data_IF_072467203979
#
_entry.id   IF_072467203979
#
_cell.length_a   1.000
_cell.length_b   1.000
_cell.length_c   1.000
_cell.angle_alpha   90.00
_cell.angle_beta   90.00
_cell.angle_gamma   90.00
#
_symmetry.space_group_name_H-M   'P 1'
#
loop_
_entity.id
_entity.type
_entity.pdbx_description
1 polymer ?
#
# COMPACT_ATOMS: atom_id res chain seq x y z
N UNK A 1 28.51 23.66 -14.10
CA UNK A 1 27.47 22.92 -13.19
C UNK A 1 26.01 22.98 -13.03
N UNK A 2 25.63 24.04 -12.41
CA UNK A 2 24.37 24.86 -12.86
C UNK A 2 23.31 24.72 -14.48
N UNK A 3 24.35 24.82 -15.81
CA UNK A 3 23.23 24.71 -16.49
C UNK A 3 23.07 23.14 -17.25
N UNK A 4 23.68 22.08 -16.65
CA UNK A 4 24.16 20.66 -16.92
C UNK A 4 22.63 19.88 -15.75
N UNK A 5 22.50 20.52 -14.70
CA UNK A 5 21.51 20.11 -13.62
C UNK A 5 20.22 20.58 -14.61
N UNK A 6 19.97 22.00 -14.77
CA UNK A 6 18.85 22.44 -15.16
C UNK A 6 18.41 21.96 -16.68
N UNK A 7 19.53 21.35 -17.35
CA UNK A 7 19.07 20.93 -18.90
C UNK A 7 18.32 19.38 -18.47
N UNK A 8 19.12 18.41 -17.66
CA UNK A 8 18.61 17.35 -16.89
C UNK A 8 16.65 17.03 -16.25
N UNK A 9 17.26 18.35 -16.02
CA UNK A 9 15.95 18.68 -15.16
C UNK A 9 14.46 18.85 -16.02
N UNK A 10 14.92 19.78 -17.04
CA UNK A 10 14.12 20.08 -18.14
C UNK A 10 13.75 18.77 -19.20
N UNK A 11 14.55 18.08 -19.26
CA UNK A 11 14.77 16.80 -20.21
C UNK A 11 13.96 16.03 -19.79
N UNK A 12 13.68 15.28 -18.44
CA UNK A 12 13.06 14.39 -17.41
C UNK A 12 11.36 15.40 -17.47
N UNK A 13 11.38 16.55 -17.16
CA UNK A 13 9.82 17.27 -17.20
C UNK A 13 9.19 16.19 -18.52
N UNK A 14 9.87 17.01 -19.68
CA UNK A 14 9.08 16.70 -21.20
C UNK A 14 8.56 15.43 -20.81
N UNK A 15 10.32 14.28 -20.65
CA UNK A 15 10.16 13.21 -20.83
C UNK A 15 8.79 12.55 -20.17
N UNK A 16 8.45 12.78 -18.97
CA UNK A 16 7.76 12.32 -18.35
C UNK A 16 6.04 13.06 -18.41
N UNK A 17 6.00 13.99 -18.99
CA UNK A 17 5.28 14.89 -19.23
C UNK A 17 4.62 13.86 -20.38
N UNK A 18 5.71 13.85 -21.38
CA UNK A 18 5.08 13.26 -22.55
C UNK A 18 4.10 11.96 -22.61
N UNK A 19 5.09 11.00 -21.12
CA UNK A 19 4.59 9.56 -21.19
C UNK A 19 3.01 9.49 -20.47
N UNK A 20 2.46 10.84 -19.82
CA UNK A 20 1.94 10.94 -19.08
C UNK A 20 0.45 11.25 -20.01
N UNK A 21 1.07 11.81 -21.24
CA UNK A 21 0.04 11.96 -22.30
C UNK A 21 -0.46 10.46 -22.72
N UNK A 22 0.59 9.57 -22.77
CA UNK A 22 0.22 8.38 -23.85
C UNK A 22 -0.31 7.65 -22.72
N UNK A 23 0.28 7.70 -21.36
CA UNK A 23 -1.04 6.84 -20.31
C UNK A 23 -2.19 7.01 -20.36
N UNK A 24 -2.71 8.34 -20.81
CA UNK A 24 -3.82 8.77 -20.75
C UNK A 24 -4.59 8.93 -21.60
N UNK A 25 -4.06 8.30 -22.76
CA UNK A 25 -4.90 7.79 -24.01
C UNK A 25 -4.89 6.26 -24.24
N UNK A 26 -4.31 5.57 -23.14
CA UNK A 26 -4.19 4.26 -23.39
C UNK A 26 -5.60 3.47 -23.21
N UNK A 27 -6.69 4.67 -22.92
CA UNK A 27 -8.00 4.03 -22.00
C UNK A 27 -7.62 2.56 -21.33
N UNK A 28 -7.23 3.14 -20.13
CA UNK A 28 -6.88 2.13 -18.81
C UNK A 28 -7.94 1.97 -17.71
N UNK A 29 -8.43 1.22 -18.31
CA UNK A 29 -9.95 1.13 -16.97
C UNK A 29 -9.37 0.81 -15.45
N UNK A 30 -8.45 0.05 -15.29
CA UNK A 30 -7.65 -0.17 -13.93
C UNK A 30 -7.14 0.82 -13.26
N UNK A 31 -6.97 2.05 -13.67
CA UNK A 31 -6.45 3.77 -13.23
C UNK A 31 -7.71 3.65 -12.26
N UNK A 32 -9.08 3.90 -12.65
CA UNK A 32 -10.47 4.14 -11.67
C UNK A 32 -10.10 3.06 -10.46
N UNK A 33 -10.41 1.81 -11.18
CA UNK A 33 -10.36 1.16 -9.58
C UNK A 33 -9.48 0.61 -8.51
N UNK A 34 -7.98 1.46 -8.89
CA UNK A 34 -6.77 1.66 -8.31
C UNK A 34 -7.36 2.81 -7.41
N UNK A 35 -7.82 3.90 -8.29
CA UNK A 35 -7.81 5.57 -7.57
C UNK A 35 -8.81 4.84 -6.55
N UNK A 36 -9.92 4.52 -6.70
CA UNK A 36 -10.51 4.40 -5.74
C UNK A 36 -10.75 3.87 -3.97
N UNK A 37 -10.14 2.30 -4.76
CA UNK A 37 -9.53 1.38 -3.53
C UNK A 37 -8.33 2.15 -2.76
N UNK A 38 -7.16 3.12 -3.17
CA UNK A 38 -6.59 3.64 -2.51
C UNK A 38 -7.19 5.11 -1.76
N UNK A 39 -8.70 6.24 -2.03
CA UNK A 39 -9.30 6.92 -1.57
C UNK A 39 -9.69 6.14 -0.50
N UNK A 40 -10.60 4.75 -0.08
CA UNK A 40 -11.44 3.98 0.23
C UNK A 40 -9.83 3.70 1.89
N UNK A 41 -8.64 3.81 1.65
CA UNK A 41 -7.74 3.60 2.68
C UNK A 41 -7.31 4.61 3.24
N UNK A 42 -7.57 6.21 2.42
CA UNK A 42 -7.54 7.56 3.06
C UNK A 42 -8.94 7.55 4.15
N UNK A 43 -10.01 7.43 3.21
CA UNK A 43 -11.26 7.30 4.27
C UNK A 43 -11.38 6.92 5.41
N UNK A 44 -11.11 5.01 5.15
CA UNK A 44 -11.09 4.45 6.72
C UNK A 44 -10.71 5.56 8.03
N UNK A 45 -8.88 5.72 7.51
CA UNK A 45 -8.42 6.57 8.14
C UNK A 45 -8.82 7.92 9.03
N UNK A 46 -9.55 8.59 8.40
CA UNK A 46 -10.54 9.79 8.58
C UNK A 46 -11.78 9.25 9.51
N UNK A 47 -12.33 8.27 9.44
CA UNK A 47 -12.98 7.57 9.99
C UNK A 47 -13.05 7.36 11.70
N UNK A 48 -11.37 6.97 11.51
CA UNK A 48 -11.21 6.14 12.92
C UNK A 48 -11.18 7.62 13.76
N UNK A 49 -10.00 8.75 12.93
CA UNK A 49 -9.85 9.60 13.45
C UNK A 49 -10.75 10.53 14.15
N UNK A 50 -11.90 10.39 14.11
CA UNK A 50 -13.10 11.23 14.32
C UNK A 50 -14.06 10.15 15.18
N UNK A 51 -13.30 9.06 15.16
CA UNK A 51 -13.92 8.17 16.55
C UNK A 51 -13.81 8.53 17.82
N UNK A 52 -14.12 8.54 18.65
CA UNK A 52 -14.55 8.92 20.07
C UNK A 52 -13.95 7.73 21.05
N UNK A 53 -14.25 6.73 20.46
CA UNK A 53 -14.72 5.53 21.48
C UNK A 53 -12.61 4.68 21.25
N UNK A 54 -11.67 5.24 20.27
CA UNK A 54 -10.74 5.19 20.18
C UNK A 54 -9.70 5.85 21.21
N UNK A 55 -8.57 5.14 22.10
CA UNK A 55 -7.41 5.35 22.33
C UNK A 55 -6.31 6.23 21.79
N UNK A 56 -5.86 7.66 22.61
CA UNK A 56 -4.71 8.17 21.60
C UNK A 56 -3.91 7.63 21.11
N UNK A 57 -3.16 6.13 21.51
CA UNK A 57 -2.62 5.58 20.46
C UNK A 57 -2.82 5.42 19.27
N UNK A 58 -4.18 4.62 19.39
CA UNK A 58 -4.75 4.08 18.22
C UNK A 58 -5.36 5.58 16.83
N UNK A 59 -5.55 6.70 17.58
CA UNK A 59 -5.39 7.93 17.05
C UNK A 59 -3.82 8.48 16.07
N UNK A 60 -3.19 8.07 17.37
CA UNK A 60 -1.47 8.34 16.40
C UNK A 60 -1.66 7.56 15.11
N UNK A 61 -2.11 6.08 15.49
CA UNK A 61 -1.85 5.32 14.39
C UNK A 61 -2.68 5.92 13.42
N UNK A 62 -3.84 5.95 13.30
CA UNK A 62 -5.15 6.99 12.17
C UNK A 62 -3.70 7.27 11.62
N UNK A 63 -2.79 8.43 11.58
CA UNK A 63 -1.83 8.75 10.60
C UNK A 63 -1.07 8.26 9.70
N UNK A 64 -1.46 7.16 10.04
CA UNK A 64 -0.51 5.59 8.65
C UNK A 64 -1.64 6.07 7.31
N UNK A 65 -2.47 5.70 7.70
CA UNK A 65 -3.71 5.83 6.65
C UNK A 65 -3.35 7.19 5.36
N UNK A 66 -3.28 8.41 5.68
CA UNK A 66 -2.61 8.81 4.88
C UNK A 66 -1.40 9.17 4.25
N UNK A 67 -0.33 8.55 4.73
CA UNK A 67 0.73 7.98 4.28
C UNK A 67 0.36 6.90 3.39
N UNK A 68 -0.20 6.07 3.50
CA UNK A 68 -0.45 4.93 2.50
C UNK A 68 -1.24 5.42 1.33
N UNK A 69 -2.06 6.21 1.05
CA UNK A 69 -3.22 7.18 0.35
C UNK A 69 -2.21 7.84 -0.87
N UNK A 70 -1.01 8.18 0.13
CA UNK A 70 0.02 9.09 -0.56
C UNK A 70 1.00 8.63 -1.57
N UNK A 71 1.46 7.64 -0.70
CA UNK A 71 2.38 6.29 -1.46
C UNK A 71 2.04 5.70 -2.49
N UNK A 72 0.71 5.77 -2.29
CA UNK A 72 -0.18 4.60 -3.34
C UNK A 72 -0.69 5.67 -4.43
N UNK A 73 -0.62 7.06 -4.59
CA UNK A 73 -0.74 7.67 -5.41
C UNK A 73 0.33 8.54 -5.82
N UNK A 74 1.26 8.50 -5.43
CA UNK A 74 2.78 8.84 -5.93
C UNK A 74 2.99 7.38 -6.68
N UNK A 75 2.95 6.23 -6.37
CA UNK A 75 3.40 4.98 -7.03
C UNK A 75 2.52 5.17 -8.31
N UNK A 76 1.41 5.18 -8.51
CA UNK A 76 0.41 5.60 -9.72
C UNK A 76 1.31 6.51 -10.54
N UNK A 77 1.90 7.93 -9.90
CA UNK A 77 2.34 8.67 -10.94
C UNK A 77 3.49 8.10 -11.42
N UNK A 78 4.33 7.71 -10.67
CA UNK A 78 5.70 6.94 -11.10
C UNK A 78 5.58 5.91 -11.94
N UNK A 79 4.77 5.31 -12.24
CA UNK A 79 3.76 4.61 -13.44
C UNK A 79 3.93 5.18 -14.68
N UNK A 80 2.95 5.78 -14.36
CA UNK A 80 2.86 6.75 -15.70
C UNK A 80 3.28 7.43 -16.29
N UNK A 81 4.82 7.79 -15.25
CA UNK A 81 6.03 8.50 -16.24
C UNK A 81 6.86 7.07 -16.55
N UNK A 82 6.65 6.09 -16.31
CA UNK A 82 7.32 4.50 -17.28
C UNK A 82 8.65 4.87 -16.20
N UNK A 83 8.42 4.95 -14.73
CA UNK A 83 9.72 4.75 -13.75
C UNK A 83 9.22 3.09 -12.87
N UNK A 84 9.99 2.45 -13.22
CA UNK A 84 9.33 1.29 -12.86
C UNK A 84 9.77 0.33 -11.71
N UNK A 85 10.94 0.69 -11.01
CA UNK A 85 11.51 0.41 -9.65
C UNK A 85 10.87 1.20 -8.63
N UNK A 86 10.73 2.36 -8.73
CA UNK A 86 10.27 2.74 -7.82
C UNK A 86 8.69 3.25 -6.97
N UNK A 87 8.05 3.10 -8.36
CA UNK A 87 6.45 2.31 -7.73
C UNK A 87 6.48 0.99 -6.59
N UNK A 88 7.45 0.11 -7.37
CA UNK A 88 7.74 -1.15 -6.45
C UNK A 88 8.40 -0.98 -4.65
N UNK A 89 8.78 0.48 -4.74
CA UNK A 89 9.35 0.62 -3.24
C UNK A 89 8.70 1.40 -2.58
N UNK A 90 7.42 1.79 -3.38
CA UNK A 90 6.55 2.74 -2.25
C UNK A 90 5.77 1.76 -2.33
N UNK A 91 4.95 0.87 -2.91
CA UNK A 91 4.07 -0.61 -2.73
C UNK A 91 5.05 -1.43 -2.06
N UNK A 92 5.83 -1.70 -1.66
CA UNK A 92 6.14 -2.54 -0.41
C UNK A 92 5.88 -2.14 0.74
N UNK A 93 6.49 -0.69 0.87
CA UNK A 93 6.09 0.17 2.07
C UNK A 93 4.58 0.42 2.96
N UNK A 94 4.00 0.20 0.79
CA UNK A 94 2.20 0.50 1.51
C UNK A 94 2.05 -0.88 1.86
N UNK A 95 2.24 -2.01 1.65
CA UNK A 95 1.96 -3.60 2.16
C UNK A 95 2.24 -3.16 3.56
N UNK A 96 3.69 -3.17 3.93
CA UNK A 96 4.10 -2.81 5.53
C UNK A 96 3.53 -2.15 6.66
N UNK A 97 3.06 -0.83 6.05
CA UNK A 97 2.23 -0.04 6.71
C UNK A 97 1.07 0.15 6.62
N UNK A 98 0.17 -1.00 6.05
CA UNK A 98 -0.79 -1.72 5.99
C UNK A 98 -1.26 -2.75 6.68
N UNK A 99 -0.38 -3.29 7.05
CA UNK A 99 -0.87 -4.38 7.69
C UNK A 99 -0.15 -4.06 9.18
N UNK A 100 0.55 -3.33 9.37
CA UNK A 100 1.34 -2.33 10.72
C UNK A 100 0.06 -1.57 11.68
N UNK A 101 -0.91 -0.94 10.73
CA UNK A 101 -2.22 -0.51 11.53
C UNK A 101 -2.85 -1.66 11.98
N UNK A 102 -3.22 -2.51 11.43
CA UNK A 102 -4.02 -3.50 12.77
C UNK A 102 -2.79 -4.21 13.39
N UNK A 103 -1.49 -4.68 13.30
CA UNK A 103 -0.78 -5.38 14.32
C UNK A 103 -0.34 -4.20 15.61
N UNK A 104 -0.09 -2.70 15.38
CA UNK A 104 0.16 -1.81 15.80
C UNK A 104 -1.10 -1.36 16.66
N UNK A 105 -2.75 -1.84 16.17
CA UNK A 105 -3.65 -1.32 16.73
C UNK A 105 -3.99 -1.92 18.08
N UNK A 106 -3.86 -3.39 17.86
CA UNK A 106 -3.84 -4.38 18.92
C UNK A 106 -2.67 -4.62 19.83
N UNK A 107 -1.35 -3.88 19.59
CA UNK A 107 -0.33 -3.70 20.34
C UNK A 107 -0.01 -2.24 20.75
N UNK A 108 -0.53 -1.86 21.27
CA UNK A 108 -0.19 0.04 21.49
C UNK A 108 0.98 -0.28 22.16
N UNK A 109 1.89 -1.36 23.20
CA UNK A 109 2.56 -0.90 23.78
C UNK A 109 3.80 -0.66 22.17
N UNK A 110 3.83 -1.92 21.33
CA UNK A 110 4.70 -2.38 20.23
C UNK A 110 5.35 -0.88 19.52
N UNK A 111 3.76 0.33 19.15
CA UNK A 111 3.75 1.36 18.56
C UNK A 111 4.40 2.52 19.27
N UNK A 112 4.56 2.18 20.69
CA UNK A 112 5.26 2.89 21.58
C UNK A 112 6.91 2.71 21.88
N UNK A 113 7.24 1.42 21.50
CA UNK A 113 8.41 1.22 21.34
C UNK A 113 9.18 1.34 20.10
N UNK A 114 8.68 1.29 18.80
CA UNK A 114 8.46 1.49 17.41
C UNK A 114 8.84 3.23 17.35
N UNK A 115 7.84 3.73 18.24
CA UNK A 115 7.80 5.28 17.71
C UNK A 115 9.14 5.78 18.44
N UNK A 116 9.31 5.65 19.99
CA UNK A 116 10.50 5.89 20.73
C UNK A 116 11.80 5.39 20.46
N UNK A 117 12.14 4.39 20.05
CA UNK A 117 13.18 4.07 20.05
C UNK A 117 13.90 3.23 18.40
N UNK A 118 13.67 4.24 17.75
CA UNK A 118 14.09 3.74 16.50
C UNK A 118 15.82 3.73 16.27
N UNK A 119 16.81 3.79 16.97
CA UNK A 119 18.01 3.88 17.14
C UNK A 119 18.44 2.75 17.38
N UNK A 120 17.77 1.63 18.21
CA UNK A 120 17.93 0.53 18.64
C UNK A 120 17.32 -0.83 17.81
N UNK A 121 17.54 -1.23 16.33
CA UNK A 121 16.75 -2.28 15.69
C UNK A 121 15.87 -2.72 16.28
N UNK A 122 14.59 -2.20 16.46
CA UNK A 122 13.48 -1.89 16.75
C UNK A 122 12.19 -1.67 15.67
N UNK A 123 12.52 -1.70 14.71
CA UNK A 123 12.08 -1.87 13.26
C UNK A 123 11.09 -2.77 13.49
N UNK A 124 9.82 -2.69 12.72
CA UNK A 124 8.62 -3.37 13.08
C UNK A 124 8.84 -4.74 12.01
N UNK A 125 9.01 -5.67 12.34
CA UNK A 125 9.88 -6.64 11.37
C UNK A 125 8.50 -7.58 10.54
N UNK A 126 8.42 -7.33 9.56
CA UNK A 126 7.28 -8.33 8.44
C UNK A 126 7.17 -9.37 8.61
N UNK A 127 7.94 -10.10 8.99
CA UNK A 127 7.79 -11.13 9.14
C UNK A 127 6.65 -11.25 10.82
N UNK A 128 7.68 -10.81 11.87
CA UNK A 128 6.61 -10.89 13.41
C UNK A 128 5.19 -10.45 13.24
N UNK A 129 5.22 -9.25 12.44
CA UNK A 129 3.79 -8.90 11.72
C UNK A 129 2.87 -10.02 11.55
N UNK A 130 3.53 -10.75 10.42
CA UNK A 130 2.47 -11.71 9.60
C UNK A 130 1.99 -12.96 10.71
N UNK A 131 3.05 -13.22 11.57
CA UNK A 131 3.18 -14.45 12.56
C UNK A 131 2.27 -14.39 13.63
N UNK A 132 2.20 -12.87 14.12
CA UNK A 132 1.27 -12.19 14.86
C UNK A 132 -0.89 -12.32 14.78
N UNK A 133 -0.50 -11.89 13.52
CA UNK A 133 -1.93 -11.65 13.08
C UNK A 133 -2.29 -13.05 12.74
N UNK A 134 -1.88 -14.09 12.40
CA UNK A 134 -2.15 -15.84 12.05
C UNK A 134 -1.98 -17.05 13.54
N UNK A 135 -2.04 -16.24 14.57
CA UNK A 135 -1.42 -16.47 15.96
C UNK A 135 -2.95 -17.31 16.12
N UNK A 136 -3.10 -18.67 16.75
CA UNK A 136 -5.05 -18.85 17.06
C UNK A 136 -5.71 -17.54 18.44
N UNK A 137 -4.29 -17.54 19.30
CA UNK A 137 -5.33 -16.37 20.37
C UNK A 137 -5.78 -15.11 19.66
N UNK A 138 -4.78 -14.61 18.35
CA UNK A 138 -5.39 -13.68 17.47
C UNK A 138 -6.56 -13.82 17.07
N UNK A 139 -6.38 -14.90 16.30
CA UNK A 139 -7.93 -15.32 15.52
C UNK A 139 -9.12 -15.40 16.50
N UNK A 140 -8.94 -16.09 17.53
CA UNK A 140 -9.87 -15.80 18.35
C UNK A 140 -10.92 -15.15 18.94
N UNK A 141 -9.66 -13.91 19.30
CA UNK A 141 -9.46 -12.39 19.48
C UNK A 141 -10.79 -11.93 18.52
N UNK A 142 -10.08 -11.95 17.42
CA UNK A 142 -11.11 -11.10 16.20
C UNK A 142 -12.33 -11.73 15.99
N UNK A 143 -12.48 -13.53 16.05
CA UNK A 143 -13.38 -13.81 16.58
C UNK A 143 -14.58 -13.76 17.51
N UNK A 144 -14.50 -13.55 18.60
CA UNK A 144 -14.78 -12.37 19.15
C UNK A 144 -15.52 -11.14 19.55
N UNK A 145 -14.29 -10.36 19.24
CA UNK A 145 -14.83 -9.04 19.19
C UNK A 145 -16.01 -8.49 17.76
N UNK A 146 -15.66 -9.64 16.88
CA UNK A 146 -16.45 -9.44 15.66
C UNK A 146 -17.67 -10.50 15.16
N UNK A 147 -18.20 -11.27 16.04
CA UNK A 147 -18.63 -12.32 16.13
C UNK A 147 -18.65 -13.16 14.76
N UNK A 148 -17.21 -13.36 14.50
CA UNK A 148 -17.00 -13.83 13.54
C UNK A 148 -16.60 -15.87 13.79
N UNK A 149 -16.30 -15.89 12.40
CA UNK A 149 -15.99 -17.43 12.73
C UNK A 149 -14.71 -17.67 11.26
N UNK A 150 -13.54 -16.73 11.57
CA UNK A 150 -12.18 -16.73 10.69
C UNK A 150 -11.10 -18.31 11.40
N UNK A 151 -10.91 -18.70 10.36
CA UNK A 151 -9.81 -20.09 10.82
C UNK A 151 -8.44 -19.37 10.34
N UNK A 152 -8.54 -18.42 9.56
CA UNK A 152 -7.10 -17.58 8.98
C UNK A 152 -7.55 -16.57 8.99
N UNK A 153 -6.77 -15.41 9.72
CA UNK A 153 -6.84 -14.28 9.35
C UNK A 153 -6.35 -13.41 8.33
N UNK A 154 -4.92 -13.66 7.90
CA UNK A 154 -4.72 -13.10 6.47
C UNK A 154 -3.61 -14.69 5.73
N UNK A 155 -3.57 -14.59 4.62
CA UNK A 155 -3.22 -15.91 3.45
C UNK A 155 -1.78 -15.40 4.06
N UNK A 156 -0.99 -15.89 4.74
CA UNK A 156 1.23 -15.41 4.57
C UNK A 156 1.17 -15.95 3.44
N UNK A 157 0.76 -16.67 2.44
CA UNK A 157 1.75 -17.38 1.77
C UNK A 157 1.55 -16.00 0.40
N UNK A 158 0.52 -15.89 -0.18
CA UNK A 158 0.18 -14.72 -0.78
C UNK A 158 0.93 -13.20 -0.52
N UNK A 159 0.84 -12.97 0.62
CA UNK A 159 1.79 -11.73 1.28
C UNK A 159 2.95 -12.06 1.05
N UNK A 160 3.60 -13.12 1.33
CA UNK A 160 5.05 -12.92 1.30
C UNK A 160 5.27 -13.15 0.13
N UNK A 161 4.88 -13.30 -1.04
CA UNK A 161 5.15 -13.71 -2.54
C UNK A 161 4.82 -12.47 -3.10
N UNK A 162 4.06 -11.70 -2.50
CA UNK A 162 4.03 -10.14 -2.98
C UNK A 162 4.95 -8.95 -2.40
N UNK A 163 5.50 -9.72 -1.20
CA UNK A 163 6.49 -8.96 -0.45
C UNK A 163 7.89 -9.00 -1.21
N UNK A 164 8.04 -10.34 -1.35
CA UNK A 164 9.20 -10.85 -1.87
C UNK A 164 9.63 -10.46 -3.46
N UNK A 165 8.59 -10.24 -4.49
CA UNK A 165 8.49 -9.77 -5.54
C UNK A 165 8.80 -7.66 -5.47
N UNK A 166 8.47 -7.49 -4.49
CA UNK A 166 8.63 -6.42 -4.70
C UNK A 166 10.02 -5.46 -3.86
N UNK A 167 10.66 -6.79 -3.23
CA UNK A 167 11.90 -6.77 -2.36
C UNK A 167 12.90 -6.97 -3.34
N UNK A 168 12.88 -8.04 -4.48
CA UNK A 168 13.84 -8.03 -5.42
C UNK A 168 14.22 -6.53 -6.18
N UNK A 169 13.88 -5.96 -5.81
CA UNK A 169 13.84 -4.76 -7.10
C UNK A 169 15.10 -4.02 -5.56
N UNK A 170 14.77 -3.91 -4.32
CA UNK A 170 15.24 -3.30 -3.54
C UNK A 170 16.85 -4.08 -3.37
N UNK A 171 16.87 -5.54 -3.05
CA UNK A 171 17.79 -6.05 -3.23
C UNK A 171 19.07 -6.30 -4.56
N UNK A 172 18.63 -5.12 -5.26
CA UNK A 172 19.68 -4.86 -6.39
C UNK A 172 19.92 -5.65 -7.45
N UNK A 173 19.41 -7.24 -7.31
CA UNK A 173 19.49 -7.81 -8.94
C UNK A 173 19.61 -7.40 -9.90
N UNK A 174 21.15 -8.08 -10.59
CA UNK A 174 21.30 -7.27 -12.34
C UNK A 174 20.03 -6.82 -13.18
N UNK A 175 19.53 -8.31 -12.75
CA UNK A 175 18.43 -8.19 -13.80
C UNK A 175 17.38 -7.36 -13.54
N UNK A 176 17.14 -6.65 -12.63
CA UNK A 176 16.35 -5.11 -12.20
C UNK A 176 17.05 -4.12 -12.64
N UNK A 177 17.97 -3.60 -13.07
CA UNK A 177 18.98 -2.71 -13.35
C UNK A 177 17.92 -1.79 -14.44
N UNK A 178 17.65 -0.85 -14.20
CA UNK A 178 17.03 0.31 -15.32
C UNK A 178 18.38 0.60 -16.01
N UNK A 179 19.32 0.59 -16.08
CA UNK A 179 20.56 1.30 -16.43
C UNK A 179 20.48 -0.35 -17.81
N UNK A 180 20.42 -1.09 -17.65
CA UNK A 180 20.87 -2.03 -18.51
C UNK A 180 19.38 -2.24 -19.75
N UNK A 181 18.16 -1.59 -19.13
CA UNK A 181 16.95 -1.53 -20.18
C UNK A 181 17.38 -0.07 -21.22
N UNK A 182 17.14 -0.39 -22.72
CA UNK A 182 17.45 1.06 -23.35
C UNK A 182 16.29 1.39 -23.88
N UNK A 183 14.80 1.06 -23.12
CA UNK A 183 13.52 1.54 -22.88
C UNK A 183 13.01 1.85 -21.71
N UNK A 184 14.20 2.76 -21.47
CA UNK A 184 14.31 2.65 -19.76
C UNK A 184 13.51 4.59 -20.00
N UNK A 185 12.55 4.76 -19.21
CA UNK A 185 11.79 5.69 -19.17
C UNK A 185 10.53 5.94 -20.65
N UNK A 186 10.73 5.16 -21.29
CA UNK A 186 9.66 4.63 -22.59
C UNK A 186 8.50 4.49 -22.01
N UNK A 187 7.13 5.05 -22.10
CA UNK A 187 6.00 4.51 -22.13
C UNK A 187 5.91 2.85 -22.73
N UNK A 188 5.77 2.30 -21.90
CA UNK A 188 4.63 0.78 -22.35
C UNK A 188 3.75 0.50 -21.38
N UNK A 189 2.60 0.72 -22.37
CA UNK A 189 1.32 -0.02 -21.72
C UNK A 189 1.49 -1.44 -20.48
N UNK A 190 1.80 -2.13 -21.18
CA UNK A 190 2.30 -3.45 -20.29
C UNK A 190 2.65 -3.18 -18.96
N UNK A 191 3.83 -2.58 -19.22
CA UNK A 191 4.83 -1.99 -17.65
C UNK A 191 3.74 -1.26 -16.98
N UNK A 192 2.82 -0.30 -17.02
CA UNK A 192 1.78 0.16 -16.80
C UNK A 192 0.70 -0.81 -16.00
N UNK A 193 0.41 -1.73 -17.04
CA UNK A 193 -0.85 -2.11 -16.37
C UNK A 193 -0.35 -3.34 -15.36
N UNK A 194 1.35 -3.91 -15.11
CA UNK A 194 1.68 -4.94 -14.28
C UNK A 194 2.04 -4.05 -13.38
N UNK A 195 2.46 -3.03 -13.26
CA UNK A 195 2.62 -1.77 -11.73
C UNK A 195 1.08 -2.01 -11.24
N UNK A 196 0.32 -1.56 -12.02
CA UNK A 196 -1.23 -1.74 -11.58
C UNK A 196 -1.94 -2.72 -10.68
N UNK A 197 -1.59 -3.97 -11.92
CA UNK A 197 -1.84 -5.24 -11.13
C UNK A 197 -1.39 -4.90 -9.73
N UNK A 198 0.21 -4.87 -9.60
CA UNK A 198 0.19 -5.01 -8.32
C UNK A 198 -0.03 -4.43 -6.99
N UNK A 199 -0.35 -2.93 -7.22
CA UNK A 199 -1.12 -2.23 -6.62
C UNK A 199 -2.72 -2.57 -6.32
N UNK A 200 -3.51 -3.24 -7.30
CA UNK A 200 -4.66 -3.78 -6.84
C UNK A 200 -4.21 -4.64 -5.63
N UNK A 201 -3.13 -5.89 -6.13
CA UNK A 201 -3.25 -6.81 -5.07
C UNK A 201 -2.96 -6.23 -3.95
N UNK A 202 -2.25 -5.69 -3.59
CA UNK A 202 -1.78 -4.88 -2.28
C UNK A 202 -3.35 -4.34 -1.96
N UNK A 203 -3.82 -3.37 -2.26
CA UNK A 203 -5.13 -2.82 -1.52
C UNK A 203 -6.13 -3.91 -1.60
N UNK A 204 -6.19 -4.66 -2.41
CA UNK A 204 -7.39 -6.53 -2.29
C UNK A 204 -6.75 -6.76 -0.81
N UNK A 205 -5.70 -6.93 -0.32
CA UNK A 205 -4.55 -7.72 0.51
C UNK A 205 -5.25 -6.56 2.18
N UNK A 206 -4.79 -5.64 1.74
CA UNK A 206 -5.08 -4.56 2.67
C UNK A 206 -6.74 -3.87 3.24
N UNK A 207 -7.22 -3.96 2.05
CA UNK A 207 -9.16 -3.89 2.62
C UNK A 207 -9.45 -5.06 2.86
N UNK A 208 -9.17 -6.46 2.62
CA UNK A 208 -9.77 -7.60 2.98
C UNK A 208 -9.53 -7.62 4.65
N UNK A 209 -8.14 -7.52 5.05
CA UNK A 209 -7.33 -7.44 5.89
C UNK A 209 -8.28 -6.51 7.12
N UNK A 210 -8.68 -4.94 6.67
CA UNK A 210 -9.21 -3.73 7.49
C UNK A 210 -10.74 -4.47 7.59
N UNK A 211 -11.54 -4.82 6.19
CA UNK A 211 -13.07 -5.35 6.56
C UNK A 211 -12.59 -6.69 7.76
N UNK A 212 -12.08 -7.19 7.86
CA UNK A 212 -12.37 -8.48 8.43
C UNK A 212 -11.79 -8.16 10.17
N UNK A 213 -10.78 -7.26 10.25
CA UNK A 213 -10.58 -6.56 12.01
C UNK A 213 -11.78 -5.16 11.95
N UNK A 214 -12.36 -4.28 11.32
CA UNK A 214 -12.80 -3.45 11.89
C UNK A 214 -14.18 -3.50 10.44
N UNK A 215 -15.02 -4.29 10.96
CA UNK A 215 -16.26 -4.43 9.53
C UNK A 215 -17.14 -3.41 9.64
N UNK A 216 -17.48 -2.45 11.26
CA UNK A 216 -18.07 -1.49 10.98
C UNK A 216 -17.65 0.04 10.38
N UNK A 217 -16.31 0.11 10.82
CA UNK A 217 -15.79 1.29 9.89
C UNK A 217 -15.68 0.87 8.59
N UNK A 218 -15.69 -0.65 7.96
CA UNK A 218 -15.15 -0.57 6.99
C UNK A 218 -16.87 -0.36 5.94
N UNK A 219 -17.90 -1.15 6.33
CA UNK A 219 -18.95 -0.77 6.22
C UNK A 219 -19.51 0.54 6.14
N UNK A 220 -19.41 1.49 6.73
CA UNK A 220 -19.90 3.19 7.01
C UNK A 220 -18.75 3.40 5.73
N UNK A 221 -17.44 3.33 5.73
CA UNK A 221 -16.64 3.28 4.10
C UNK A 221 -17.29 3.09 3.15
N UNK A 222 -17.82 2.10 3.42
CA UNK A 222 -18.36 1.32 1.84
C UNK A 222 -19.74 2.31 1.26
N UNK A 223 -20.34 2.91 2.63
CA UNK A 223 -21.97 3.59 1.82
C UNK A 223 -21.26 5.12 1.83
N UNK A 224 -20.13 5.46 2.08
CA UNK A 224 -19.51 7.04 2.08
C UNK A 224 -18.99 6.91 0.33
N UNK A 225 -18.25 5.81 0.46
CA UNK A 225 -17.51 5.47 -1.38
C UNK A 225 -18.52 4.50 -2.31
N UNK A 226 -19.46 4.95 -2.51
CA UNK A 226 -20.55 4.20 -3.19
C UNK A 226 -19.33 3.43 -4.53
N UNK A 227 -18.70 4.24 -4.65
CA UNK A 227 -17.95 3.84 -6.51
C UNK A 227 -16.99 1.98 -5.60
N UNK A 228 -16.93 1.79 -4.66
CA UNK A 228 -15.94 1.29 -4.23
C UNK A 228 -16.65 -0.18 -4.42
N UNK A 229 -18.17 -0.44 -4.16
CA UNK A 229 -18.94 -1.76 -4.32
C UNK A 229 -18.89 -2.36 -5.68
N UNK A 230 -18.43 -1.74 -6.47
CA UNK A 230 -18.27 -2.19 -7.86
C UNK A 230 -16.86 -3.22 -7.74
N UNK A 231 -16.22 -3.39 -6.99
CA UNK A 231 -15.05 -3.88 -7.37
C UNK A 231 -14.64 -4.77 -5.69
N UNK A 232 -14.56 -5.64 -6.28
CA UNK A 232 -14.40 -7.21 -5.16
C UNK A 232 -12.46 -6.56 -4.37
N UNK A 233 -12.79 -6.64 -3.39
CA UNK A 233 -11.09 -7.30 -2.44
C UNK A 233 -10.88 -8.10 -2.00
N UNK A 234 -11.30 -9.25 -2.24
CA UNK A 234 -11.06 -10.76 -2.23
C UNK A 234 -9.54 -11.03 -2.66
N UNK A 235 -8.68 -11.44 -2.06
CA UNK A 235 -7.58 -11.61 -2.21
C UNK A 235 -6.67 -13.14 -2.33
#
# INVERSE_FOLDING_TARGET
MKRLTEEIIKSLHLKFGDNLKLCFSDDITMLEEVEIKSRASYLLGQMFHGDIDISDTQKEITAIYPEIFTDLSVSIYLSCCAIDNSPKILLRRVLELGIAIVYLWDMPYKYWNWKKNDDYNNDLNFKEMLDYLNNAGYIDFVNYENSSSITEFINKNVINKVYRELSNVIHGKLENFESNNPDRFNHKKEDLIHILNYTLKIENILLSIWKARFPIHFSKMEKELLAISKYNYDY
#
